data_IF_236105990506
#
_entry.id   IF_236105990506
#
_cell.length_a   1.000
_cell.length_b   1.000
_cell.length_c   1.000
_cell.angle_alpha   90.00
_cell.angle_beta   90.00
_cell.angle_gamma   90.00
#
_symmetry.space_group_name_H-M   'P 1'
#
loop_
_entity.id
_entity.type
_entity.pdbx_description
1 polymer ?
#
# COMPACT_ATOMS: atom_id res chain seq x y z
N UNK A 1 5.16 8.70 3.07
CA UNK A 1 6.07 9.74 2.36
C UNK A 1 6.12 10.59 1.47
N UNK A 2 5.16 10.49 0.37
CA UNK A 2 4.48 11.47 -0.27
C UNK A 2 3.44 11.51 -0.39
N UNK A 3 2.05 12.67 -0.49
CA UNK A 3 1.02 12.30 -0.93
C UNK A 3 0.63 13.50 -2.41
N UNK A 4 0.18 13.11 -3.61
CA UNK A 4 0.42 13.06 -4.54
C UNK A 4 1.65 13.92 -5.13
N UNK A 5 1.88 15.12 -5.09
CA UNK A 5 3.28 15.73 -5.73
C UNK A 5 3.88 16.05 -4.82
N UNK A 6 3.23 16.31 -3.21
CA UNK A 6 4.21 16.82 -2.14
C UNK A 6 4.79 16.13 -1.11
N UNK A 7 6.07 16.44 -0.73
CA UNK A 7 6.74 14.96 0.54
C UNK A 7 5.94 15.78 1.88
N UNK A 8 5.37 14.93 2.77
CA UNK A 8 5.62 14.60 3.69
C UNK A 8 6.50 15.31 4.62
N UNK A 9 6.36 16.11 5.63
CA UNK A 9 7.32 16.85 6.38
C UNK A 9 8.70 15.65 7.05
N UNK A 10 9.51 15.93 6.36
CA UNK A 10 10.98 15.26 7.45
C UNK A 10 11.07 13.86 6.39
N UNK A 11 10.38 13.74 4.83
CA UNK A 11 10.57 12.23 4.84
C UNK A 11 11.71 12.63 3.98
N UNK A 12 12.59 13.64 3.48
CA UNK A 12 14.18 13.63 2.76
C UNK A 12 15.09 12.86 3.80
N UNK A 13 14.73 13.66 4.93
CA UNK A 13 15.45 13.46 6.49
C UNK A 13 15.55 11.87 6.75
N UNK A 14 14.67 11.85 6.91
CA UNK A 14 14.13 10.00 7.30
C UNK A 14 14.74 9.00 6.32
N UNK A 15 14.62 9.66 4.81
CA UNK A 15 15.33 8.44 3.66
C UNK A 15 16.57 8.84 3.49
N UNK A 16 17.43 9.73 4.05
CA UNK A 16 18.97 9.82 4.08
C UNK A 16 19.34 9.20 5.34
N UNK A 17 18.45 9.45 6.40
CA UNK A 17 19.18 9.08 7.72
C UNK A 17 19.30 7.57 7.40
N UNK A 18 18.23 6.66 6.67
CA UNK A 18 18.30 5.23 6.40
C UNK A 18 19.54 4.57 5.57
N UNK A 19 19.69 5.36 4.46
CA UNK A 19 20.84 5.55 3.38
C UNK A 19 22.04 5.55 4.18
N UNK A 20 22.40 6.56 4.92
CA UNK A 20 23.64 6.79 5.48
C UNK A 20 24.09 6.15 6.53
N UNK A 21 22.77 5.48 7.44
CA UNK A 21 23.29 4.50 8.04
C UNK A 21 23.18 3.08 7.72
N UNK A 22 23.19 2.93 6.50
CA UNK A 22 23.29 1.52 5.65
C UNK A 22 22.13 0.47 5.96
N UNK A 23 20.87 1.43 6.29
CA UNK A 23 19.85 0.51 6.72
C UNK A 23 18.98 -0.13 6.07
N UNK A 24 18.72 -1.35 5.67
CA UNK A 24 17.58 -1.65 4.29
C UNK A 24 16.62 -1.40 4.56
N UNK A 25 15.77 -0.74 3.26
CA UNK A 25 14.37 -0.56 3.46
C UNK A 25 13.92 -1.00 2.01
N UNK A 26 12.52 -0.78 2.36
CA UNK A 26 11.51 -1.61 1.13
C UNK A 26 10.51 -0.19 0.89
N UNK A 27 10.07 0.67 0.12
CA UNK A 27 9.09 0.89 -0.40
C UNK A 27 7.67 0.17 -0.57
N UNK A 28 6.61 -0.40 0.32
CA UNK A 28 5.85 -1.36 -0.24
C UNK A 28 4.84 -0.53 -0.75
N UNK A 29 3.51 -0.34 -1.85
CA UNK A 29 3.00 0.00 -2.22
C UNK A 29 2.03 -0.83 -2.92
N UNK A 30 0.75 -0.47 -3.02
CA UNK A 30 -0.44 -1.00 -3.54
C UNK A 30 -0.44 -0.30 -5.43
N UNK A 31 -0.01 0.75 -5.38
CA UNK A 31 0.06 1.05 -6.98
C UNK A 31 0.95 0.48 -7.64
N UNK A 32 -0.16 -0.41 -9.08
CA UNK A 32 0.32 -1.31 -9.91
C UNK A 32 0.96 -0.60 -11.16
N UNK A 33 0.03 0.98 -11.32
CA UNK A 33 0.34 1.35 -12.80
C UNK A 33 1.59 1.73 -12.69
N UNK A 34 2.58 2.62 -12.09
CA UNK A 34 4.00 2.96 -12.33
C UNK A 34 5.33 1.80 -12.22
N UNK A 35 6.11 1.76 -13.10
CA UNK A 35 7.18 0.53 -12.34
C UNK A 35 8.30 1.32 -11.55
N UNK A 36 8.90 0.07 -10.85
CA UNK A 36 9.90 0.19 -9.54
C UNK A 36 10.77 1.85 -10.39
N UNK A 37 11.06 1.67 -11.22
CA UNK A 37 11.78 2.64 -12.07
C UNK A 37 11.66 4.24 -12.04
N UNK A 38 10.04 4.40 -12.58
CA UNK A 38 9.45 5.59 -12.48
C UNK A 38 9.19 5.96 -11.04
N UNK A 39 8.96 5.22 -9.78
CA UNK A 39 8.71 5.75 -8.52
C UNK A 39 10.14 6.47 -8.39
N UNK A 40 11.34 5.51 -8.31
CA UNK A 40 12.55 6.34 -8.10
C UNK A 40 12.68 7.24 -8.84
N UNK A 41 12.70 7.66 -10.43
CA UNK A 41 12.66 9.01 -10.77
C UNK A 41 11.46 10.08 -9.93
N UNK A 42 10.24 9.15 -9.88
CA UNK A 42 9.53 10.62 -8.97
C UNK A 42 10.07 11.21 -8.39
N UNK A 43 10.19 9.84 -6.94
CA UNK A 43 10.86 10.52 -5.57
C UNK A 43 11.89 11.27 -5.46
N UNK A 44 12.64 11.19 -6.85
CA UNK A 44 14.33 11.91 -7.04
C UNK A 44 13.77 13.44 -7.26
N UNK A 45 12.60 13.63 -8.17
CA UNK A 45 12.16 14.96 -8.67
C UNK A 45 11.61 15.82 -7.51
N UNK A 46 10.87 14.88 -6.48
CA UNK A 46 10.56 15.54 -5.24
C UNK A 46 11.63 16.04 -4.29
N UNK A 47 12.85 15.78 -4.36
CA UNK A 47 14.04 15.62 -3.57
C UNK A 47 14.48 14.43 -2.89
N UNK A 48 13.81 13.44 -2.96
CA UNK A 48 14.64 12.15 -2.20
C UNK A 48 15.66 11.62 -3.14
N UNK A 49 16.97 11.66 -2.71
CA UNK A 49 18.07 10.80 -3.87
C UNK A 49 18.43 9.67 -3.31
N UNK A 50 19.72 9.20 -4.26
CA UNK A 50 19.50 7.48 -3.33
C UNK A 50 19.06 6.60 -3.93
N UNK A 51 18.05 7.43 -4.69
CA UNK A 51 16.79 5.88 -4.32
C UNK A 51 16.78 5.08 -6.16
N UNK A 52 16.51 3.83 -6.31
CA UNK A 52 16.67 3.29 -7.29
C UNK A 52 15.61 2.09 -7.53
N UNK A 53 15.21 1.34 -8.19
CA UNK A 53 14.16 0.75 -8.66
C UNK A 53 14.07 -0.91 -7.46
N UNK A 54 15.04 -1.25 -6.85
CA UNK A 54 15.19 -2.02 -6.25
C UNK A 54 14.81 -2.01 -4.78
N UNK A 55 14.71 -0.23 -4.30
CA UNK A 55 14.62 0.02 -3.18
C UNK A 55 12.34 0.03 -3.14
N UNK A 56 11.98 -0.62 -4.45
CA UNK A 56 10.11 -0.63 -4.49
C UNK A 56 9.78 -1.80 -4.63
N UNK A 57 8.65 -2.10 -3.88
CA UNK A 57 7.98 -3.48 -4.36
C UNK A 57 6.56 -2.88 -4.63
N UNK A 58 6.10 -3.02 -5.84
CA UNK A 58 4.38 -2.69 -6.17
C UNK A 58 3.91 -4.12 -6.28
N UNK A 59 2.37 -3.81 -5.99
CA UNK A 59 1.33 -4.75 -6.06
C UNK A 59 1.96 -5.42 -7.89
N UNK A 60 2.10 -4.46 -8.55
CA UNK A 60 2.55 -5.51 -10.12
C UNK A 60 3.48 -6.14 -9.51
N UNK A 61 4.91 -5.95 -9.37
CA UNK A 61 5.78 -7.16 -9.01
C UNK A 61 5.12 -7.98 -8.53
N UNK A 62 3.78 -8.05 -6.84
CA UNK A 62 4.01 -8.86 -6.28
C UNK A 62 3.17 -9.88 -7.05
N UNK A 63 2.02 -8.93 -7.96
CA UNK A 63 1.14 -10.03 -9.01
C UNK A 63 2.09 -11.05 -10.22
N UNK A 64 3.13 -10.63 -10.76
CA UNK A 64 3.90 -11.02 -11.41
C UNK A 64 4.39 -12.33 -10.83
N UNK A 65 4.90 -12.11 -9.49
CA UNK A 65 6.11 -12.80 -9.15
C UNK A 65 4.93 -14.17 -8.23
N UNK A 66 3.86 -13.65 -8.04
CA UNK A 66 3.09 -14.68 -7.41
C UNK A 66 2.51 -15.55 -8.82
N UNK A 67 1.96 -15.17 -9.83
CA UNK A 67 1.81 -16.14 -11.10
C UNK A 67 2.98 -16.77 -11.44
N UNK A 68 4.12 -16.37 -11.58
CA UNK A 68 5.46 -16.82 -11.89
C UNK A 68 5.74 -18.07 -10.95
N UNK A 69 5.65 -18.06 -9.80
CA UNK A 69 5.23 -18.70 -8.44
C UNK A 69 3.84 -20.18 -8.35
N UNK A 70 3.08 -19.61 -9.08
CA UNK A 70 1.93 -20.30 -8.83
C UNK A 70 1.68 -21.34 -10.32
N UNK A 71 1.81 -20.60 -11.23
CA UNK A 71 1.09 -21.05 -12.74
C UNK A 71 2.49 -20.63 -13.47
N UNK A 72 3.44 -21.29 -13.95
CA UNK A 72 4.87 -19.99 -14.07
C UNK A 72 4.25 -20.46 -16.07
N UNK A 73 3.73 -21.03 -16.07
CA UNK A 73 3.24 -20.93 -17.97
C UNK A 73 1.81 -20.64 -18.49
N UNK A 74 1.34 -19.66 -17.04
CA UNK A 74 -0.23 -19.15 -17.55
C UNK A 74 -0.02 -18.18 -18.33
N UNK A 75 -0.99 -17.75 -19.14
CA UNK A 75 -1.55 -16.43 -19.96
C UNK A 75 -2.12 -15.41 -19.43
N UNK A 76 -2.59 -14.24 -19.29
CA UNK A 76 -3.50 -13.19 -18.34
C UNK A 76 -3.56 -12.28 -19.48
N UNK A 77 -5.21 -11.93 -19.14
CA UNK A 77 -5.92 -10.77 -19.41
C UNK A 77 -6.00 -9.86 -18.83
N UNK A 78 -5.23 -8.44 -18.89
CA UNK A 78 -4.76 -7.47 -18.76
C UNK A 78 -5.62 -6.15 -18.50
N UNK A 79 -6.20 -5.74 -17.78
CA UNK A 79 -6.84 -4.58 -17.23
C UNK A 79 -6.31 -3.94 -16.11
N UNK A 80 -5.11 -3.08 -16.83
CA UNK A 80 -4.05 -2.31 -16.27
C UNK A 80 -3.25 -1.39 -17.40
N UNK A 81 -2.33 -0.77 -16.54
CA UNK A 81 -1.43 0.03 -17.58
C UNK A 81 -0.48 0.16 -17.24
N UNK A 82 1.11 0.42 -17.87
CA UNK A 82 2.24 0.45 -17.87
C UNK A 82 2.88 -0.65 -16.57
N UNK A 83 3.11 -0.33 -14.99
CA UNK A 83 3.74 -1.03 -14.14
C UNK A 83 3.36 -2.72 -14.38
N UNK A 84 1.97 -2.85 -14.59
CA UNK A 84 1.95 -4.25 -14.70
C UNK A 84 2.12 -5.39 -15.78
N UNK A 85 1.75 -4.59 -16.57
CA UNK A 85 2.24 -5.10 -17.56
C UNK A 85 3.75 -5.28 -18.16
N UNK A 86 4.68 -4.33 -17.40
CA UNK A 86 5.97 -4.30 -17.42
C UNK A 86 6.59 -5.24 -16.41
N UNK A 87 5.74 -5.67 -15.16
CA UNK A 87 5.89 -6.47 -14.40
C UNK A 87 5.72 -8.58 -15.19
N UNK A 88 4.53 -8.38 -15.77
CA UNK A 88 4.41 -9.82 -16.27
C UNK A 88 5.33 -9.69 -17.18
N UNK A 89 5.58 -9.04 -18.26
CA UNK A 89 6.73 -9.22 -19.20
C UNK A 89 8.03 -9.42 -18.74
N UNK A 90 8.67 -8.96 -17.75
CA UNK A 90 10.13 -9.28 -17.33
C UNK A 90 10.06 -11.06 -16.59
N UNK A 91 8.69 -11.48 -15.64
CA UNK A 91 8.57 -12.69 -15.70
C UNK A 91 7.93 -13.29 -16.83
N UNK A 92 7.87 -13.23 -18.10
CA UNK A 92 7.78 -14.03 -19.36
C UNK A 92 6.19 -14.26 -19.49
N UNK A 93 4.82 -14.06 -18.95
CA UNK A 93 3.89 -14.04 -18.63
C UNK A 93 3.43 -13.39 -19.70
N UNK A 94 2.55 -14.32 -20.44
CA UNK A 94 1.80 -14.08 -22.03
C UNK A 94 1.27 -13.29 -21.55
N UNK A 95 0.25 -12.59 -22.63
CA UNK A 95 -0.95 -11.71 -22.61
C UNK A 95 -1.43 -12.46 -23.97
N UNK A 96 -3.07 -13.26 -22.97
CA UNK A 96 -3.75 -14.00 -24.11
C UNK A 96 -5.20 -13.74 -23.42
N UNK A 97 -6.12 -12.57 -25.32
CA UNK A 97 -7.69 -11.84 -25.14
C UNK A 97 -8.39 -13.49 -25.63
N UNK A 98 -8.60 -14.39 -25.72
CA UNK A 98 -9.05 -15.61 -26.47
C UNK A 98 -9.35 -16.10 -25.12
N UNK A 99 -8.10 -16.82 -24.89
CA UNK A 99 -8.33 -17.87 -23.42
C UNK A 99 -7.37 -17.98 -22.40
N UNK A 100 -7.34 -16.90 -21.75
CA UNK A 100 -6.26 -16.65 -21.06
C UNK A 100 -6.89 -17.09 -19.55
N UNK A 101 -5.77 -18.01 -18.59
CA UNK A 101 -5.77 -18.74 -17.47
C UNK A 101 -6.44 -17.74 -16.38
N UNK A 102 -5.72 -15.97 -16.64
CA UNK A 102 -6.21 -15.25 -15.43
C UNK A 102 -6.34 -14.31 -16.36
N UNK A 103 -7.67 -13.52 -15.52
CA UNK A 103 -7.95 -11.81 -15.20
C UNK A 103 -7.37 -11.30 -14.73
N UNK A 104 -6.24 -10.15 -15.04
CA UNK A 104 -5.79 -9.52 -14.14
C UNK A 104 -6.10 -7.87 -13.97
N UNK A 105 -6.16 -7.33 -12.90
CA UNK A 105 -6.91 -6.17 -12.57
C UNK A 105 -5.95 -5.40 -12.18
N UNK A 106 -5.10 -4.66 -12.71
CA UNK A 106 -4.77 -3.37 -12.01
C UNK A 106 -5.08 -1.77 -11.84
N UNK A 107 -4.36 -1.15 -11.85
CA UNK A 107 -4.43 0.39 -11.87
C UNK A 107 -4.72 1.10 -13.84
N UNK A 108 -5.17 1.71 -13.82
CA UNK A 108 -5.49 2.24 -15.21
C UNK A 108 -7.01 2.78 -15.87
N UNK A 109 -6.56 3.01 -17.20
CA UNK A 109 -8.18 3.56 -17.29
C UNK A 109 -8.74 2.30 -18.10
N UNK A 110 -9.68 2.41 -18.47
CA UNK A 110 -10.66 0.92 -18.62
C UNK A 110 -11.44 0.98 -19.76
N UNK A 111 -12.17 0.73 -21.17
CA UNK A 111 -13.08 0.59 -21.18
C UNK A 111 -14.12 -0.08 -21.31
N UNK A 112 -15.30 -0.10 -21.93
CA UNK A 112 -16.85 -1.10 -21.27
C UNK A 112 -16.66 -2.09 -22.34
N UNK A 113 -15.52 -1.89 -23.39
CA UNK A 113 -15.27 -3.07 -24.10
C UNK A 113 -14.47 -4.14 -23.75
N UNK A 114 -13.22 -3.36 -22.91
CA UNK A 114 -12.16 -4.26 -22.27
C UNK A 114 -13.44 -5.04 -20.98
N UNK A 115 -13.91 -4.70 -20.53
CA UNK A 115 -14.86 -4.83 -19.04
C UNK A 115 -15.45 -6.23 -20.00
N UNK A 116 -16.38 -5.91 -20.96
CA UNK A 116 -17.30 -7.03 -21.68
C UNK A 116 -16.38 -8.12 -21.87
N UNK A 117 -15.01 -7.87 -22.54
CA UNK A 117 -13.92 -9.52 -22.90
C UNK A 117 -13.34 -9.94 -21.83
N UNK A 118 -12.97 -8.81 -20.15
CA UNK A 118 -12.74 -9.39 -19.08
C UNK A 118 -13.75 -10.44 -18.61
N UNK A 119 -15.50 -10.05 -18.40
CA UNK A 119 -16.17 -11.11 -18.00
C UNK A 119 -16.46 -11.79 -18.77
N UNK A 120 -16.39 -11.99 -20.24
CA UNK A 120 -16.37 -13.49 -21.53
C UNK A 120 -15.24 -14.39 -20.89
N UNK A 121 -14.04 -13.95 -20.63
CA UNK A 121 -12.90 -14.73 -20.00
C UNK A 121 -13.35 -15.47 -18.68
N UNK A 122 -13.58 -14.87 -17.69
CA UNK A 122 -13.89 -15.18 -16.81
C UNK A 122 -14.90 -16.18 -16.46
N UNK A 123 -16.32 -15.69 -17.55
CA UNK A 123 -17.36 -16.99 -17.53
C UNK A 123 -16.87 -18.23 -18.15
N UNK A 124 -15.48 -17.88 -19.12
CA UNK A 124 -14.86 -19.29 -19.86
C UNK A 124 -14.06 -20.03 -18.80
N UNK A 125 -13.92 -19.55 -17.23
CA UNK A 125 -13.35 -20.10 -16.26
C UNK A 125 -12.19 -19.30 -16.83
N UNK A 126 -11.07 -18.38 -16.88
CA UNK A 126 -10.58 -17.85 -16.58
C UNK A 126 -10.60 -16.94 -14.70
N UNK A 127 -9.26 -17.29 -14.07
CA UNK A 127 -9.40 -16.63 -12.75
C UNK A 127 -9.41 -15.51 -12.48
N UNK A 128 -9.74 -14.69 -11.70
CA UNK A 128 -10.05 -13.47 -11.35
C UNK A 128 -8.81 -12.76 -10.17
N UNK A 129 -7.89 -12.32 -10.34
CA UNK A 129 -6.76 -11.66 -10.42
C UNK A 129 -7.03 -10.03 -9.91
N UNK A 130 -6.86 -9.21 -8.91
CA UNK A 130 -6.59 -8.06 -8.69
C UNK A 130 -5.52 -7.31 -7.92
N UNK A 131 -4.57 -6.72 -8.44
CA UNK A 131 -3.45 -6.51 -7.86
C UNK A 131 -3.31 -5.62 -6.22
N UNK A 132 -4.55 -4.92 -5.88
CA UNK A 132 -4.95 -4.28 -5.39
C UNK A 132 -6.83 -4.54 -4.45
N UNK A 133 -6.86 -4.29 -3.24
CA UNK A 133 -8.32 -3.68 -2.71
C UNK A 133 -8.95 -2.45 -2.87
N UNK A 134 -7.89 -1.32 -3.30
CA UNK A 134 -8.62 0.04 -3.31
C UNK A 134 -9.54 -0.06 -4.53
N UNK A 135 -10.39 0.94 -3.89
CA UNK A 135 -11.60 1.64 -4.33
C UNK A 135 -11.59 2.22 -5.11
N UNK A 136 -10.72 3.30 -5.20
CA UNK A 136 -10.19 4.32 -5.47
C UNK A 136 -8.59 4.83 -5.50
N UNK A 137 -8.11 5.96 -6.63
CA UNK A 137 -6.82 6.34 -6.20
C UNK A 137 -7.07 7.62 -7.09
N UNK A 138 -6.02 8.68 -6.12
CA UNK A 138 -5.97 9.62 -6.36
C UNK A 138 -5.21 10.76 -7.22
N UNK A 139 -6.02 11.25 -8.29
CA UNK A 139 -5.05 12.16 -9.54
C UNK A 139 -4.94 13.03 -9.30
N UNK A 140 -5.04 13.69 -8.58
CA UNK A 140 -4.72 14.66 -8.11
C UNK A 140 -5.43 15.81 -6.60
N UNK A 141 -5.33 16.77 -6.17
CA UNK A 141 -5.62 17.42 -5.10
C UNK A 141 -7.26 17.47 -5.09
N UNK A 142 -8.34 17.45 -6.33
CA UNK A 142 -9.44 17.10 -6.04
C UNK A 142 -9.97 16.09 -6.60
N UNK A 143 -9.34 15.52 -7.45
CA UNK A 143 -9.83 14.43 -8.21
C UNK A 143 -9.22 12.40 -7.82
N UNK A 144 -10.42 12.21 -7.92
CA UNK A 144 -10.24 10.69 -7.76
C UNK A 144 -10.14 9.56 -8.94
N UNK A 145 -10.11 8.54 -9.07
CA UNK A 145 -10.79 7.67 -9.82
C UNK A 145 -10.71 6.39 -9.29
N UNK A 146 -11.89 5.89 -9.94
CA UNK A 146 -11.80 3.94 -9.44
C UNK A 146 -10.51 3.22 -9.47
N UNK A 147 -10.30 2.53 -8.53
CA UNK A 147 -8.81 1.89 -8.42
C UNK A 147 -9.30 0.68 -8.71
N UNK A 148 -8.27 -0.49 -8.66
CA UNK A 148 -8.39 -1.78 -8.92
C UNK A 148 -9.56 -2.35 -8.43
N UNK A 149 -9.63 -2.54 -7.07
CA UNK A 149 -10.63 -3.17 -6.48
C UNK A 149 -12.07 -2.56 -6.95
N UNK A 150 -12.45 -1.17 -7.44
CA UNK A 150 -13.63 -0.88 -8.06
C UNK A 150 -13.77 -1.79 -9.10
N UNK A 151 -12.69 -1.67 -9.94
CA UNK A 151 -12.62 -2.82 -11.40
C UNK A 151 -13.22 -4.61 -11.28
N UNK A 152 -12.20 -4.63 -10.04
CA UNK A 152 -12.30 -5.99 -9.80
C UNK A 152 -13.80 -6.29 -9.16
N UNK A 153 -14.35 -5.27 -8.42
CA UNK A 153 -15.64 -5.58 -7.62
C UNK A 153 -16.54 -5.59 -9.34
N UNK A 154 -16.59 -4.51 -10.14
CA UNK A 154 -17.61 -4.19 -11.08
C UNK A 154 -17.31 -6.04 -11.43
N UNK A 155 -16.22 -6.80 -11.85
CA UNK A 155 -16.12 -8.28 -12.40
C UNK A 155 -16.83 -8.70 -11.41
N UNK A 156 -16.63 -9.11 -10.06
CA UNK A 156 -17.31 -9.52 -9.28
C UNK A 156 -18.80 -9.93 -9.31
N UNK A 157 -19.48 -8.34 -9.32
CA UNK A 157 -20.77 -8.79 -9.03
C UNK A 157 -21.72 -9.17 -10.61
N UNK A 158 -20.40 -8.69 -12.16
CA UNK A 158 -21.22 -9.17 -12.90
C UNK A 158 -21.03 -11.07 -13.07
N UNK A 159 -19.79 -11.63 -12.83
CA UNK A 159 -19.70 -12.99 -13.09
C UNK A 159 -19.99 -13.65 -11.57
N UNK A 160 -20.28 -12.99 -10.78
CA UNK A 160 -20.41 -14.30 -9.32
C UNK A 160 -19.06 -14.56 -9.09
N UNK A 161 -17.74 -14.01 -9.53
CA UNK A 161 -16.81 -14.86 -9.21
C UNK A 161 -15.64 -13.90 -8.44
N UNK A 162 -15.03 -14.51 -7.24
CA UNK A 162 -14.61 -13.42 -6.40
C UNK A 162 -12.98 -13.33 -7.38
N UNK A 163 -12.40 -12.15 -6.51
CA UNK A 163 -11.32 -11.96 -7.38
C UNK A 163 -10.16 -12.02 -5.68
N UNK A 164 -8.80 -12.18 -6.36
CA UNK A 164 -8.20 -12.61 -5.29
C UNK A 164 -7.33 -11.59 -5.59
N UNK A 165 -7.00 -10.46 -4.44
CA UNK A 165 -6.31 -9.84 -4.44
C UNK A 165 -4.82 -9.73 -4.05
N UNK A 166 -3.76 -8.95 -4.41
CA UNK A 166 -2.44 -9.65 -4.15
C UNK A 166 -1.85 -8.39 -3.53
N UNK A 167 -2.19 -6.98 -3.74
CA UNK A 167 -1.85 -6.18 -2.55
C UNK A 167 -1.98 -6.21 -1.02
N UNK A 168 -1.67 -5.04 -0.18
CA UNK A 168 -2.08 -5.16 1.18
C UNK A 168 -3.63 -4.59 1.32
N UNK A 169 -4.02 -5.27 2.22
CA UNK A 169 -3.07 -6.24 3.45
C UNK A 169 -3.05 -7.62 3.25
N UNK A 170 -2.65 -8.13 1.70
CA UNK A 170 -1.99 -9.69 1.74
C UNK A 170 -1.45 -10.29 2.42
N UNK A 171 -1.14 -10.67 2.58
CA UNK A 171 -0.32 -11.78 3.48
C UNK A 171 1.17 -12.16 2.98
N UNK A 172 0.93 -12.42 1.55
CA UNK A 172 2.17 -13.18 0.19
C UNK A 172 2.86 -11.56 0.09
N UNK A 173 2.35 -10.42 0.10
CA UNK A 173 3.10 -9.29 -0.19
C UNK A 173 3.65 -9.02 0.64
N UNK A 174 3.12 -9.28 1.56
CA UNK A 174 4.33 -9.03 3.09
C UNK A 174 5.76 -9.82 3.35
N UNK A 175 5.20 -11.18 3.10
CA UNK A 175 6.23 -12.51 2.78
C UNK A 175 7.15 -11.90 1.86
N UNK A 176 7.15 -11.60 0.68
CA UNK A 176 7.19 -11.43 -0.51
C UNK A 176 8.73 -10.35 -0.42
N UNK A 177 7.99 -9.36 0.25
CA UNK A 177 8.69 -8.13 0.90
C UNK A 177 9.86 -8.52 1.82
N UNK A 178 9.77 -9.28 2.45
CA UNK A 178 10.77 -9.22 3.81
C UNK A 178 11.85 -10.67 3.27
N UNK A 179 11.07 -11.02 2.39
CA UNK A 179 12.02 -11.61 1.08
C UNK A 179 13.54 -11.03 0.40
N UNK A 180 12.47 -10.06 -0.52
CA UNK A 180 13.46 -9.45 -1.06
C UNK A 180 14.17 -8.16 -0.05
N UNK A 181 13.78 -7.79 1.08
CA UNK A 181 14.28 -6.83 1.69
C UNK A 181 15.54 -7.44 2.23
N UNK A 182 15.40 -8.98 2.85
CA UNK A 182 16.72 -9.57 3.35
C UNK A 182 17.70 -9.58 1.99
N UNK A 183 17.28 -9.55 0.91
CA UNK A 183 18.32 -9.67 -0.56
C UNK A 183 19.39 -8.03 -0.54
N UNK A 184 18.07 -7.00 0.31
CA UNK A 184 19.11 -6.28 0.39
C UNK A 184 20.03 -5.67 1.46
N UNK A 185 20.13 -6.53 2.32
CA UNK A 185 21.39 -6.55 3.55
C UNK A 185 22.26 -7.31 3.43
N UNK A 186 23.24 -7.27 3.75
CA UNK A 186 24.65 -7.96 3.89
C UNK A 186 24.59 -9.10 4.62
N UNK A 187 23.16 -8.89 6.20
CA UNK A 187 22.99 -10.08 7.18
C UNK A 187 21.45 -9.49 6.72
N UNK A 188 20.59 -10.71 6.29
CA UNK A 188 19.57 -10.47 6.88
C UNK A 188 19.04 -10.08 7.92
N UNK A 189 17.70 -8.89 7.62
CA UNK A 189 17.28 -8.12 8.73
C UNK A 189 16.64 -8.90 10.57
N UNK A 190 17.20 -8.45 11.80
CA UNK A 190 17.03 -9.39 12.51
C UNK A 190 15.54 -9.26 12.94
N UNK A 191 14.89 -7.62 12.17
CA UNK A 191 14.01 -7.25 12.90
C UNK A 191 13.31 -6.31 11.92
N UNK A 192 11.90 -6.58 11.13
CA UNK A 192 11.51 -5.94 10.11
C UNK A 192 10.17 -5.30 10.80
N UNK A 193 10.05 -4.08 10.45
CA UNK A 193 9.26 -2.82 10.65
C UNK A 193 8.48 -2.41 9.60
N UNK A 194 7.41 -2.69 9.72
CA UNK A 194 5.84 -2.05 8.99
C UNK A 194 5.25 -0.42 8.86
N UNK A 195 6.08 0.29 8.18
CA UNK A 195 5.66 1.94 8.61
C UNK A 195 4.36 2.63 7.53
N UNK A 196 3.87 2.55 7.99
CA UNK A 196 2.24 2.65 7.10
C UNK A 196 1.55 3.53 7.52
N UNK A 197 0.44 4.74 7.08
CA UNK A 197 -0.57 5.43 7.26
C UNK A 197 -1.91 4.74 7.01
N UNK A 198 -2.29 3.47 6.91
CA UNK A 198 -3.74 3.17 6.40
C UNK A 198 -3.62 1.65 7.19
N UNK A 199 -4.73 2.15 8.36
CA UNK A 199 -5.10 0.80 9.22
C UNK A 199 -5.25 -0.56 8.94
N UNK A 200 -6.70 -0.45 7.28
CA UNK A 200 -7.05 -1.60 6.90
C UNK A 200 -5.69 -2.38 5.95
N UNK A 201 -4.89 -1.44 5.57
CA UNK A 201 -3.75 -2.35 4.71
C UNK A 201 -2.18 -2.36 5.20
N UNK A 202 -1.49 -1.08 5.68
CA UNK A 202 -0.92 -1.16 6.33
C UNK A 202 -0.14 -2.09 7.78
N UNK A 203 -1.34 -1.48 8.50
CA UNK A 203 -0.98 -1.77 9.94
C UNK A 203 -1.79 -4.01 9.74
N UNK A 204 -2.60 -4.15 9.20
CA UNK A 204 -3.37 -4.96 9.48
C UNK A 204 -2.10 -6.09 8.82
N UNK A 205 -1.96 -5.74 7.69
CA UNK A 205 -0.84 -6.67 6.99
C UNK A 205 -0.18 -7.21 7.86
N UNK A 206 0.83 -5.93 8.41
CA UNK A 206 1.75 -6.16 9.04
C UNK A 206 1.53 -7.08 10.65
N UNK A 207 0.25 -6.78 10.99
CA UNK A 207 -0.21 -7.44 12.17
C UNK A 207 -0.40 -9.03 11.36
N UNK A 208 -0.62 -9.28 10.43
CA UNK A 208 -1.24 -10.67 9.66
C UNK A 208 0.29 -11.21 9.30
N UNK A 209 0.67 -10.64 8.90
CA UNK A 209 2.50 -11.11 8.88
C UNK A 209 3.13 -11.30 10.02
N UNK A 210 2.67 -10.94 11.44
CA UNK A 210 3.12 -11.15 12.64
C UNK A 210 4.86 -10.19 12.42
N UNK A 211 4.82 -8.92 11.88
CA UNK A 211 5.50 -7.64 11.79
C UNK A 211 5.16 -6.95 13.37
N UNK A 212 6.29 -5.94 13.79
CA UNK A 212 5.65 -4.66 14.28
C UNK A 212 5.17 -3.88 13.03
N UNK A 213 4.41 -2.65 13.65
CA UNK A 213 3.98 -1.61 12.87
C UNK A 213 3.91 -0.54 13.69
N UNK A 214 4.30 0.54 12.55
CA UNK A 214 4.07 1.98 13.28
C UNK A 214 3.30 2.72 12.05
N UNK A 215 2.34 3.31 13.05
CA UNK A 215 1.12 3.87 12.35
C UNK A 215 1.74 5.77 12.13
N UNK A 216 1.74 6.56 10.92
CA UNK A 216 1.85 7.35 11.45
C UNK A 216 0.87 8.27 10.73
N UNK A 217 0.28 9.19 11.54
CA UNK A 217 -0.83 10.14 11.32
C UNK A 217 -0.71 11.23 10.43
N UNK A 218 -0.15 11.42 9.31
CA UNK A 218 0.24 11.99 8.48
C UNK A 218 -0.03 11.63 6.98
N UNK A 219 -0.74 10.62 7.52
CA UNK A 219 -1.30 10.23 6.13
C UNK A 219 -3.04 9.46 6.25
N UNK A 220 -3.69 8.69 5.97
CA UNK A 220 -4.92 8.04 5.53
C UNK A 220 -5.67 8.16 6.66
N UNK A 221 -5.12 7.16 7.40
CA UNK A 221 -5.82 7.22 9.00
C UNK A 221 -5.90 8.56 9.59
N UNK A 222 -7.33 8.77 10.44
CA UNK A 222 -7.52 10.06 11.44
C UNK A 222 -6.89 9.11 12.78
N UNK A 223 -6.20 9.90 13.84
CA UNK A 223 -6.21 9.27 15.08
C UNK A 223 -7.04 9.27 15.90
N UNK A 224 -8.41 9.65 15.47
CA UNK A 224 -9.69 9.15 16.07
C UNK A 224 -10.29 7.45 15.95
N UNK A 225 -9.97 7.10 14.53
CA UNK A 225 -10.54 5.64 14.19
C UNK A 225 -9.48 4.98 14.36
N UNK A 226 -8.44 4.81 15.05
CA UNK A 226 -7.53 3.38 15.15
C UNK A 226 -7.73 2.62 16.29
N UNK A 227 -8.84 3.56 17.42
CA UNK A 227 -9.58 2.54 18.10
C UNK A 227 -10.58 1.58 17.27
N UNK A 228 -11.02 1.98 16.33
CA UNK A 228 -11.93 1.47 15.78
C UNK A 228 -11.52 0.03 15.06
N UNK A 229 -10.50 -0.18 14.85
CA UNK A 229 -9.60 -1.79 14.64
C UNK A 229 -9.94 -2.31 16.07
N UNK A 230 -9.79 -4.13 15.80
CA UNK A 230 -9.80 -5.04 16.67
C UNK A 230 -7.75 -5.31 16.92
N UNK A 231 -6.72 -4.86 15.80
CA UNK A 231 -5.72 -5.00 15.81
C UNK A 231 -5.22 -3.74 16.56
N UNK A 232 -3.87 -3.74 16.77
CA UNK A 232 -3.33 -2.54 16.90
C UNK A 232 -1.95 -2.12 16.45
N UNK A 233 -1.81 -0.65 16.29
CA UNK A 233 -0.10 -0.37 15.74
C UNK A 233 1.23 -0.67 16.92
N UNK A 234 2.43 -0.99 16.78
CA UNK A 234 2.90 -1.07 17.56
C UNK A 234 3.56 -0.08 18.25
N UNK A 235 3.28 1.43 17.65
CA UNK A 235 3.50 2.52 17.95
C UNK A 235 2.58 3.31 16.81
N UNK A 236 2.66 4.59 17.28
CA UNK A 236 1.52 5.83 16.94
C UNK A 236 2.60 6.77 16.81
N UNK A 237 3.04 7.46 15.69
CA UNK A 237 3.92 8.64 15.20
C UNK A 237 2.87 9.84 14.34
N UNK A 238 3.52 10.76 14.78
CA UNK A 238 3.05 12.39 13.73
C UNK A 238 3.35 11.87 12.44
N UNK A 239 4.48 11.29 12.02
CA UNK A 239 5.07 11.22 10.89
C UNK A 239 6.32 10.43 11.03
N UNK A 240 6.60 9.81 9.75
CA UNK A 240 8.13 9.28 9.72
C UNK A 240 9.56 10.77 10.34
N UNK A 241 8.97 12.43 10.44
CA UNK A 241 10.10 12.94 10.96
C UNK A 241 10.48 11.98 12.34
N UNK A 242 9.45 11.86 13.36
CA UNK A 242 9.90 11.77 14.61
C UNK A 242 10.61 10.24 15.09
N UNK A 243 11.28 9.47 13.41
CA UNK A 243 12.15 8.59 13.84
C UNK A 243 13.43 9.10 13.01
N UNK A 244 13.81 9.84 12.64
CA UNK A 244 15.12 10.81 12.61
C UNK A 244 16.25 10.51 13.22
N UNK A 245 15.93 11.33 14.09
CA UNK A 245 16.75 11.30 15.14
C UNK A 245 17.06 9.91 16.19
N UNK A 246 16.08 8.78 16.13
CA UNK A 246 16.08 7.61 16.66
C UNK A 246 17.17 7.22 15.33
N UNK A 247 16.78 6.91 14.37
CA UNK A 247 17.61 6.32 13.26
C UNK A 247 19.33 6.84 13.42
N UNK A 248 19.48 8.28 13.34
CA UNK A 248 20.63 8.66 13.74
C UNK A 248 21.53 8.49 14.68
N UNK A 249 20.79 8.41 15.96
CA UNK A 249 21.46 7.97 16.98
C UNK A 249 21.22 6.48 17.48
N UNK A 250 20.67 5.74 17.07
CA UNK A 250 20.63 4.53 17.21
C UNK A 250 19.82 4.10 18.66
N UNK A 251 18.99 5.37 19.51
CA UNK A 251 18.90 5.26 20.58
C UNK A 251 16.98 5.43 20.59
N UNK A 252 16.05 4.66 20.87
CA UNK A 252 14.62 5.01 21.28
C UNK A 252 14.77 6.91 21.78
N UNK A 253 13.60 7.46 20.78
CA UNK A 253 13.16 8.67 21.65
C UNK A 253 13.03 8.91 22.53
N UNK A 254 12.00 7.99 23.46
CA UNK A 254 11.56 7.79 24.52
C UNK A 254 13.05 8.32 25.57
N UNK A 255 14.11 7.51 25.32
CA UNK A 255 15.16 7.98 25.96
C UNK A 255 15.88 9.52 25.80
N UNK A 256 15.52 10.24 25.15
CA UNK A 256 15.87 11.17 24.75
C UNK A 256 15.79 12.42 25.28
N UNK A 257 14.06 12.43 25.59
CA UNK A 257 13.52 13.14 25.74
C UNK A 257 12.46 13.62 26.72
N UNK A 258 12.53 12.13 28.08
CA UNK A 258 11.29 12.49 29.12
C UNK A 258 9.95 11.69 28.25
N UNK A 259 8.89 11.44 28.68
CA UNK A 259 7.57 10.87 28.53
C UNK A 259 6.80 10.99 27.47
N UNK A 260 7.85 10.37 26.15
CA UNK A 260 7.10 10.36 24.62
C UNK A 260 5.65 10.52 24.54
N UNK A 261 5.78 10.68 23.20
CA UNK A 261 4.30 11.03 22.54
C UNK A 261 3.55 9.38 22.75
N UNK A 262 2.61 9.09 23.33
CA UNK A 262 2.42 8.04 24.69
C UNK A 262 2.30 6.49 23.94
N UNK A 263 2.54 5.10 24.22
CA UNK A 263 1.77 4.29 24.58
C UNK A 263 -0.10 4.75 24.67
N UNK A 264 -0.51 4.54 23.56
CA UNK A 264 -2.47 4.39 23.87
C UNK A 264 -2.32 2.68 25.32
N UNK A 265 -3.34 3.33 26.08
CA UNK A 265 -3.57 2.31 26.66
C UNK A 265 -4.55 1.40 25.82
N UNK A 266 -5.00 0.31 26.49
CA UNK A 266 -5.73 -1.24 25.80
C UNK A 266 -7.32 -0.30 25.31
N UNK A 267 -7.20 0.96 25.55
CA UNK A 267 -8.88 1.81 25.01
C UNK A 267 -8.25 2.93 23.92
N UNK A 268 -7.56 3.01 23.94
CA UNK A 268 -6.62 4.13 22.94
C UNK A 268 -6.73 5.35 23.34
N UNK A 269 -6.36 5.72 24.63
CA UNK A 269 -6.62 6.59 25.48
C UNK A 269 -5.20 7.15 26.00
N UNK A 270 -5.03 8.62 26.27
CA UNK A 270 -3.53 8.70 26.85
C UNK A 270 -3.96 8.47 28.17
N UNK A 271 -2.94 8.43 28.74
CA UNK A 271 -3.01 8.25 30.17
C UNK A 271 -2.67 9.71 30.99
N UNK A 272 -3.46 10.44 31.91
CA UNK A 272 -3.40 11.96 32.05
C UNK A 272 -4.01 13.48 31.68
N UNK A 273 -4.42 13.07 30.45
CA UNK A 273 -5.38 13.85 29.62
C UNK A 273 -6.95 14.17 30.54
N UNK A 274 -7.04 15.05 31.06
CA UNK A 274 -8.07 15.65 31.37
C UNK A 274 -8.55 15.75 30.13
N UNK A 275 -10.12 15.48 29.74
CA UNK A 275 -11.03 16.03 28.58
C UNK A 275 -11.10 17.36 28.91
N UNK A 276 -10.36 18.46 28.02
CA UNK A 276 -10.56 20.20 27.57
C UNK A 276 -11.53 19.83 26.54
N UNK A 277 -13.16 19.47 26.30
CA UNK A 277 -13.85 19.54 25.80
C UNK A 277 -13.90 21.44 24.86
N UNK A 278 -12.87 21.42 23.82
CA UNK A 278 -12.77 22.47 23.21
C UNK A 278 -12.81 22.01 21.57
N UNK A 279 -14.12 22.14 20.89
CA UNK A 279 -14.77 22.73 19.77
C UNK A 279 -13.66 22.45 18.94
N UNK A 280 -14.20 21.07 17.65
CA UNK A 280 -14.18 21.12 16.35
C UNK A 280 -15.48 20.40 16.20
N UNK A 281 -16.28 20.82 16.36
CA UNK A 281 -18.32 20.25 15.80
C UNK A 281 -18.02 20.88 14.04
N UNK A 282 -18.53 19.90 13.37
CA UNK A 282 -18.69 20.07 12.47
C UNK A 282 -17.96 19.73 11.10
N UNK A 283 -18.60 18.61 10.12
CA UNK A 283 -18.82 18.53 8.98
C UNK A 283 -19.47 17.18 9.09
N UNK A 284 -21.11 17.35 8.86
CA UNK A 284 -21.97 16.59 9.03
C UNK A 284 -21.55 16.20 7.64
N UNK A 285 -22.27 14.75 7.36
CA UNK A 285 -22.28 13.97 5.70
C UNK A 285 -23.30 14.38 5.27
N UNK A 286 -23.03 14.46 4.54
CA UNK A 286 -24.35 15.26 2.91
C UNK A 286 -25.27 13.96 2.80
N UNK A 287 -26.33 14.09 3.51
CA UNK A 287 -27.62 13.49 3.39
C UNK A 287 -28.04 13.32 1.32
N UNK A 288 -27.82 11.37 1.32
CA UNK A 288 -27.97 11.39 -0.31
C UNK A 288 -29.13 11.86 -0.49
N UNK A 289 -29.65 12.15 -1.94
CA UNK A 289 -30.38 12.00 -2.25
C UNK A 289 -32.00 11.13 -2.33
N UNK A 290 -33.02 11.70 -1.69
CA UNK A 290 -33.51 10.48 -1.71
C UNK A 290 -34.07 10.10 -3.01
N UNK A 291 -34.13 8.59 -3.36
CA UNK A 291 -34.46 8.07 -4.72
C UNK A 291 -36.36 8.49 -4.87
N UNK A 292 -37.04 9.45 -5.47
CA UNK A 292 -38.62 9.49 -5.30
C UNK A 292 -38.57 8.30 -6.59
N UNK A 293 -39.22 7.65 -6.11
CA UNK A 293 -40.03 6.40 -7.25
C UNK A 293 -40.56 6.58 -8.19
#
# INVERSE_FOLDING_TARGET
>A
IYRENHLIPGAVEFVQALISKGIPFLFLTNNSAPTPADLAVRLRHLGIHGLAAKHFYTSALNTSDFLSETDPNCTVFVLGEGGILTALHERKIASDAIKPNYVVVGEGATTIDRLAKAHECIEKGAGLLATNPDNWCPVSHDKTRPGAGATAAFLEVSTGRRAYYLGKPNGYMFHRARRKLASLAAKGPEEVVMIGDTMETDIRGAFEAGLKSFLVLSGSTPAEHVGDHVYRPTRILHSVADLVEEIKTGKPVDQMNGPAVGHLDSHGVRPGVRHQTDIFALHKPRPRPAMTK
#
